data_IF_430069337910
#
_entry.id   IF_430069337910
#
_cell.length_a   1.000
_cell.length_b   1.000
_cell.length_c   1.000
_cell.angle_alpha   90.00
_cell.angle_beta   90.00
_cell.angle_gamma   90.00
#
_symmetry.space_group_name_H-M   'P 1'
#
loop_
_entity.id
_entity.type
_entity.pdbx_description
1 polymer ?
#
# COMPACT_ATOMS: atom_id res chain seq x y z
N UNK A 1 -67.54 33.51 29.14
CA UNK A 1 -68.21 33.90 28.02
C UNK A 1 -68.02 33.19 26.56
N UNK A 2 -69.53 32.82 25.58
CA UNK A 2 -69.59 32.63 24.78
C UNK A 2 -68.89 31.11 24.33
N UNK A 3 -69.31 29.64 24.33
CA UNK A 3 -70.51 29.38 23.02
C UNK A 3 -69.98 29.49 22.36
N UNK A 4 -70.07 28.66 21.61
CA UNK A 4 -70.84 27.62 21.06
C UNK A 4 -70.69 26.54 19.95
N UNK A 5 -71.14 25.11 20.39
CA UNK A 5 -70.71 23.76 19.86
C UNK A 5 -72.08 23.75 18.38
N UNK A 6 -71.10 22.77 17.53
CA UNK A 6 -71.74 22.25 16.13
C UNK A 6 -71.20 20.85 15.32
N UNK A 7 -71.61 20.23 15.79
CA UNK A 7 -71.28 18.96 14.68
C UNK A 7 -72.20 19.17 13.14
N UNK A 8 -71.36 18.63 11.95
CA UNK A 8 -71.61 17.55 11.35
C UNK A 8 -71.44 17.39 9.73
N UNK A 9 -70.62 16.26 9.46
CA UNK A 9 -71.25 15.48 8.43
C UNK A 9 -70.83 15.75 6.81
N UNK A 10 -70.13 14.83 6.05
CA UNK A 10 -69.94 14.72 4.82
C UNK A 10 -69.05 14.54 4.25
N UNK A 11 -68.37 13.00 4.07
CA UNK A 11 -68.73 12.03 2.94
C UNK A 11 -67.82 12.30 1.66
N UNK A 12 -66.85 11.45 1.06
CA UNK A 12 -66.43 10.77 0.21
C UNK A 12 -65.45 11.98 -0.67
N UNK A 13 -64.11 11.00 -0.34
CA UNK A 13 -63.95 9.86 -1.98
C UNK A 13 -62.52 9.28 -2.13
N UNK A 14 -62.86 8.17 -2.53
CA UNK A 14 -61.22 7.29 -2.51
C UNK A 14 -60.13 7.59 -3.29
N UNK A 15 -58.83 7.83 -3.02
CA UNK A 15 -57.84 8.00 -3.55
C UNK A 15 -57.29 6.82 -4.04
N UNK A 16 -57.46 6.07 -5.02
CA UNK A 16 -56.88 4.89 -5.57
C UNK A 16 -55.21 4.91 -5.50
N UNK A 17 -54.28 3.99 -4.92
CA UNK A 17 -53.08 3.92 -5.22
C UNK A 17 -52.56 3.88 -6.41
N UNK A 18 -51.55 4.81 -7.27
CA UNK A 18 -50.29 4.54 -8.11
C UNK A 18 -49.01 4.31 -7.77
N UNK A 19 -48.79 3.08 -7.76
CA UNK A 19 -47.47 2.90 -7.44
C UNK A 19 -46.84 3.42 -8.73
N UNK A 20 -46.00 4.37 -8.81
CA UNK A 20 -44.90 4.46 -9.57
C UNK A 20 -44.17 3.83 -9.33
N UNK A 21 -43.43 2.99 -10.61
CA UNK A 21 -42.34 1.82 -10.65
C UNK A 21 -41.08 2.91 -10.17
N UNK A 22 -40.28 2.60 -9.30
CA UNK A 22 -39.13 2.61 -9.13
C UNK A 22 -37.95 2.16 -10.41
N UNK A 23 -37.59 3.36 -11.45
CA UNK A 23 -36.47 3.08 -12.32
C UNK A 23 -35.42 1.98 -11.52
N UNK A 24 -35.80 1.07 -11.95
CA UNK A 24 -34.24 -0.08 -11.89
C UNK A 24 -33.53 0.77 -12.28
N UNK A 25 -32.50 0.99 -12.05
CA UNK A 25 -30.87 1.21 -12.53
C UNK A 25 -30.43 0.33 -13.39
N UNK A 26 -30.19 1.02 -15.01
CA UNK A 26 -29.61 -0.11 -15.64
C UNK A 26 -28.75 -0.01 -16.07
N UNK A 27 -27.65 -1.59 -15.09
CA UNK A 27 -26.94 -2.11 -15.15
C UNK A 27 -26.06 -1.92 -15.99
N UNK A 28 -25.37 -0.68 -16.78
CA UNK A 28 -24.47 -0.28 -17.88
C UNK A 28 -23.28 -1.42 -17.98
N UNK A 29 -23.17 -2.37 -18.78
CA UNK A 29 -21.99 -3.15 -18.63
C UNK A 29 -20.71 -2.69 -18.17
N UNK A 30 -19.77 -2.62 -17.17
CA UNK A 30 -18.20 -2.22 -16.67
C UNK A 30 -17.67 -2.39 -17.22
N UNK A 31 -17.19 -3.66 -18.25
CA UNK A 31 -16.52 -4.14 -19.08
C UNK A 31 -15.96 -3.16 -20.56
N UNK A 32 -17.15 -2.68 -21.29
CA UNK A 32 -17.09 -2.17 -22.25
C UNK A 32 -16.27 -0.92 -22.64
N UNK A 33 -16.60 0.24 -21.62
CA UNK A 33 -15.69 1.23 -21.19
C UNK A 33 -14.61 1.12 -20.55
N UNK A 34 -14.40 0.17 -20.36
CA UNK A 34 -12.45 -0.19 -20.07
C UNK A 34 -11.88 -1.05 -20.88
N UNK A 35 -12.51 -1.26 -21.70
CA UNK A 35 -11.69 -2.29 -23.01
C UNK A 35 -11.36 -1.14 -24.01
N UNK A 36 -12.39 0.02 -24.08
CA UNK A 36 -12.04 1.12 -24.87
C UNK A 36 -11.34 1.76 -24.68
N UNK A 37 -11.16 1.94 -23.50
CA UNK A 37 -9.81 2.73 -22.60
C UNK A 37 -8.46 1.72 -22.89
N UNK A 38 -8.39 0.59 -22.33
CA UNK A 38 -6.99 0.16 -22.29
C UNK A 38 -6.64 0.00 -23.82
N UNK A 39 -7.39 -0.31 -25.22
CA UNK A 39 -6.99 -0.16 -26.34
C UNK A 39 -6.84 1.34 -27.48
N UNK A 40 -7.34 2.68 -26.32
CA UNK A 40 -7.12 3.27 -26.58
C UNK A 40 -5.17 4.05 -25.93
N UNK A 41 -4.68 3.14 -24.63
CA UNK A 41 -4.00 3.20 -24.07
C UNK A 41 -2.40 2.12 -24.93
N UNK A 42 -3.16 1.19 -25.31
CA UNK A 42 -2.27 0.40 -26.39
C UNK A 42 -1.81 0.86 -27.28
N UNK A 43 -2.42 1.58 -27.92
CA UNK A 43 -2.71 1.96 -29.40
C UNK A 43 -1.83 3.55 -29.24
N UNK A 44 -1.82 4.17 -28.12
CA UNK A 44 -0.62 5.46 -27.92
C UNK A 44 0.41 4.71 -27.82
N UNK A 45 0.88 3.25 -26.81
CA UNK A 45 2.19 3.33 -26.56
C UNK A 45 2.56 2.66 -28.46
N UNK A 46 2.13 2.28 -29.24
CA UNK A 46 2.43 1.24 -30.63
C UNK A 46 2.97 3.06 -31.32
N UNK A 47 2.52 3.68 -30.68
CA UNK A 47 2.59 5.20 -32.41
C UNK A 47 4.24 5.84 -31.04
N UNK A 48 4.53 5.56 -30.00
CA UNK A 48 5.38 6.19 -29.62
C UNK A 48 6.71 5.76 -30.50
N UNK A 49 7.52 7.28 -31.27
CA UNK A 49 8.30 7.14 -32.15
C UNK A 49 9.84 6.88 -31.88
N UNK A 50 10.26 5.78 -33.02
CA UNK A 50 11.37 5.11 -32.49
C UNK A 50 12.48 6.42 -32.03
N UNK A 51 12.81 6.71 -30.53
CA UNK A 51 13.92 7.39 -30.70
C UNK A 51 15.34 7.49 -31.28
N UNK A 52 15.63 7.67 -32.34
CA UNK A 52 16.77 7.12 -33.31
C UNK A 52 17.82 8.12 -32.18
N UNK A 53 18.21 6.73 -31.02
CA UNK A 53 19.79 7.00 -30.47
C UNK A 53 20.82 6.84 -31.29
N UNK A 54 21.32 7.72 -32.27
CA UNK A 54 22.39 7.47 -32.66
C UNK A 54 23.55 7.10 -31.67
N UNK A 55 24.34 5.54 -32.32
CA UNK A 55 25.75 5.15 -32.63
C UNK A 55 26.07 4.92 -30.70
N UNK A 56 25.85 3.42 -30.61
CA UNK A 56 26.56 2.79 -29.49
C UNK A 56 26.74 1.99 -30.51
N UNK A 57 27.83 1.02 -30.73
CA UNK A 57 28.09 -0.20 -31.34
C UNK A 57 28.36 -1.23 -30.31
N UNK A 58 27.33 -2.39 -30.19
CA UNK A 58 27.18 -3.62 -29.35
C UNK A 58 27.95 -4.00 -28.97
N UNK A 59 28.27 -4.83 -28.23
CA UNK A 59 29.54 -5.84 -27.84
C UNK A 59 29.08 -7.00 -28.28
N UNK A 60 29.55 -7.95 -28.65
CA UNK A 60 29.16 -9.19 -29.43
C UNK A 60 28.77 -10.35 -28.12
N UNK A 61 27.40 -9.94 -28.27
CA UNK A 61 26.27 -11.25 -27.72
C UNK A 61 26.74 -12.50 -27.91
N UNK A 62 27.69 -13.11 -26.84
CA UNK A 62 27.55 -14.55 -26.62
C UNK A 62 26.10 -14.99 -25.71
N UNK A 63 25.89 -16.62 -26.15
CA UNK A 63 24.70 -16.52 -25.67
C UNK A 63 24.79 -17.34 -24.00
N UNK A 64 24.31 -16.43 -23.35
CA UNK A 64 23.84 -16.44 -21.72
C UNK A 64 23.65 -18.61 -21.78
N UNK A 65 24.02 -19.18 -20.98
CA UNK A 65 23.58 -20.65 -21.02
C UNK A 65 21.97 -20.72 -19.79
N UNK A 66 21.24 -21.97 -20.45
CA UNK A 66 20.61 -22.24 -19.80
C UNK A 66 20.53 -22.53 -18.87
N UNK A 67 19.63 -22.21 -17.54
CA UNK A 67 19.87 -22.56 -16.30
C UNK A 67 19.04 -23.82 -16.05
N UNK A 68 20.11 -24.70 -16.00
CA UNK A 68 19.90 -26.26 -15.60
C UNK A 68 20.27 -25.92 -14.08
N UNK A 69 19.16 -26.80 -13.68
CA UNK A 69 19.20 -26.51 -11.85
C UNK A 69 20.72 -27.51 -10.99
N UNK A 70 21.34 -27.06 -9.98
CA UNK A 70 21.62 -27.60 -8.81
C UNK A 70 20.67 -28.25 -7.57
N UNK A 71 20.10 -29.65 -7.48
CA UNK A 71 20.14 -30.58 -6.44
C UNK A 71 21.13 -29.72 -5.42
N UNK A 72 20.80 -29.49 -4.35
CA UNK A 72 21.69 -29.21 -3.41
C UNK A 72 21.49 -30.45 -2.49
N UNK A 73 22.58 -31.23 -1.39
CA UNK A 73 22.58 -31.71 -0.29
C UNK A 73 21.69 -31.10 0.72
N UNK A 74 21.22 -30.43 1.30
CA UNK A 74 20.81 -29.80 2.29
C UNK A 74 19.42 -29.79 2.88
N UNK A 75 18.65 -30.97 2.24
CA UNK A 75 18.17 -31.37 2.88
C UNK A 75 17.67 -32.72 4.13
N UNK A 76 18.76 -33.04 3.85
CA UNK A 76 19.31 -34.26 4.94
C UNK A 76 19.43 -33.64 6.28
N UNK A 77 19.09 -32.76 6.76
CA UNK A 77 19.93 -32.37 8.19
C UNK A 77 18.74 -31.91 9.13
N UNK A 78 17.28 -31.81 8.79
CA UNK A 78 16.01 -31.14 9.16
C UNK A 78 15.61 -32.15 10.00
N UNK A 79 15.46 -33.37 9.09
CA UNK A 79 15.04 -34.88 10.04
C UNK A 79 15.35 -35.21 10.79
N UNK A 80 15.84 -34.74 12.02
CA UNK A 80 16.39 -35.41 12.81
C UNK A 80 16.39 -34.92 14.73
N UNK A 81 14.99 -34.54 15.05
CA UNK A 81 14.82 -33.57 16.42
C UNK A 81 12.99 -33.81 16.65
N UNK A 82 12.64 -35.03 16.23
CA UNK A 82 10.92 -35.92 16.47
C UNK A 82 11.05 -36.73 17.19
N UNK A 83 11.24 -36.84 18.36
CA UNK A 83 11.24 -38.17 19.59
C UNK A 83 10.13 -37.49 20.27
N UNK A 84 8.68 -38.38 20.67
CA UNK A 84 7.93 -37.70 21.71
C UNK A 84 8.37 -37.71 22.94
N UNK A 85 8.08 -36.71 23.58
CA UNK A 85 8.50 -36.62 25.34
C UNK A 85 7.11 -37.07 26.14
N UNK A 86 6.90 -37.81 26.87
CA UNK A 86 6.20 -38.18 27.85
C UNK A 86 5.37 -37.31 28.77
N UNK A 87 3.87 -37.31 28.61
CA UNK A 87 3.02 -36.57 29.96
C UNK A 87 3.21 -37.22 31.06
N UNK A 88 3.72 -36.05 32.31
CA UNK A 88 3.60 -35.92 33.33
C UNK A 88 3.95 -34.39 34.03
N UNK A 89 3.15 -34.14 35.39
CA UNK A 89 1.83 -33.49 35.62
C UNK A 89 1.85 -32.00 36.03
N UNK A 90 0.61 -31.47 36.00
CA UNK A 90 0.70 -30.12 36.49
C UNK A 90 1.11 -29.74 37.74
N UNK A 91 1.96 -28.57 38.00
CA UNK A 91 1.77 -27.65 39.54
C UNK A 91 0.79 -26.62 39.30
N UNK A 92 0.35 -25.98 40.51
CA UNK A 92 -0.54 -25.20 40.93
C UNK A 92 -0.06 -23.97 40.54
N UNK A 93 -1.34 -23.39 40.33
CA UNK A 93 -1.41 -21.87 40.51
C UNK A 93 -0.68 -21.25 41.76
N UNK A 94 0.22 -20.17 41.68
CA UNK A 94 0.96 -19.32 42.43
C UNK A 94 1.14 -17.54 41.58
N UNK A 95 0.45 -16.98 42.21
CA UNK A 95 0.26 -15.48 42.31
C UNK A 95 1.15 -14.94 41.76
N UNK A 96 0.84 -13.93 40.75
CA UNK A 96 2.02 -13.40 39.61
C UNK A 96 1.47 -12.41 40.79
N UNK A 97 2.80 -11.56 41.18
CA UNK A 97 3.25 -10.28 41.66
C UNK A 97 3.22 -8.71 40.56
N UNK A 98 3.24 -8.20 41.03
CA UNK A 98 2.80 -6.13 40.64
C UNK A 98 3.72 -6.12 39.20
N UNK A 99 3.07 -6.43 37.94
CA UNK A 99 4.49 -5.32 37.00
C UNK A 99 4.65 -4.61 37.36
N UNK A 100 6.01 -4.47 37.00
CA UNK A 100 6.50 -3.05 37.06
C UNK A 100 6.56 -2.03 35.95
N UNK A 101 6.41 -0.90 35.83
CA UNK A 101 5.93 0.15 35.22
C UNK A 101 6.58 0.12 33.56
N UNK A 102 5.40 0.74 33.38
CA UNK A 102 6.09 1.04 31.24
C UNK A 102 7.12 1.37 31.27
N UNK A 103 8.23 1.33 30.48
CA UNK A 103 9.00 1.94 30.37
C UNK A 103 8.95 3.23 29.37
N UNK A 104 9.61 4.15 30.14
CA UNK A 104 9.82 5.52 30.17
C UNK A 104 9.82 5.78 28.68
N UNK A 105 9.12 6.77 27.65
CA UNK A 105 9.16 6.85 26.73
C UNK A 105 10.63 7.91 26.72
N UNK A 106 11.73 7.81 25.86
CA UNK A 106 13.22 8.63 25.60
C UNK A 106 12.60 10.40 25.53
N UNK A 107 13.01 11.01 26.82
CA UNK A 107 13.13 12.51 26.75
C UNK A 107 13.48 13.19 25.05
N UNK A 108 12.61 13.83 24.54
CA UNK A 108 12.28 15.28 24.07
C UNK A 108 13.84 15.65 22.92
N UNK A 109 14.65 14.74 22.56
CA UNK A 109 15.34 15.86 22.16
C UNK A 109 16.41 14.64 21.07
N UNK A 110 15.96 14.39 19.85
CA UNK A 110 16.22 13.98 18.58
C UNK A 110 15.89 13.28 17.41
N UNK A 111 14.95 13.88 16.72
CA UNK A 111 14.17 13.17 15.58
C UNK A 111 15.18 13.83 14.38
N UNK A 112 16.32 13.60 14.80
CA UNK A 112 17.68 13.37 13.26
C UNK A 112 18.48 12.47 13.33
N UNK A 113 17.77 11.49 12.93
CA UNK A 113 18.27 11.05 11.03
C UNK A 113 17.38 9.93 10.30
N UNK A 114 17.18 11.27 9.13
CA UNK A 114 16.76 10.17 7.82
C UNK A 114 17.62 9.37 7.71
N UNK A 115 17.06 8.09 7.98
CA UNK A 115 17.47 6.53 7.57
C UNK A 115 18.62 6.68 6.70
N UNK A 116 19.67 5.58 6.93
CA UNK A 116 20.11 5.06 5.40
C UNK A 116 19.77 3.60 5.62
N UNK A 117 19.35 3.22 4.21
CA UNK A 117 19.41 1.48 4.44
C UNK A 117 20.62 1.00 4.99
N UNK A 118 20.04 -0.46 5.42
CA UNK A 118 20.76 -1.06 6.81
C UNK A 118 22.90 -1.00 5.88
N UNK A 119 22.73 -1.20 4.76
CA UNK A 119 24.11 -1.12 4.14
C UNK A 119 24.69 0.28 4.42
N UNK A 120 24.10 1.13 4.91
CA UNK A 120 24.58 2.73 4.94
C UNK A 120 24.13 3.46 3.73
N UNK A 121 23.66 2.51 2.58
CA UNK A 121 23.54 3.70 1.24
C UNK A 121 22.04 4.18 1.34
N UNK A 122 21.58 5.19 0.77
CA UNK A 122 20.58 6.55 0.73
C UNK A 122 19.23 5.46 0.26
N UNK A 123 18.34 5.62 1.22
CA UNK A 123 17.36 4.87 0.74
C UNK A 123 16.80 6.18 -0.48
N UNK A 124 15.87 5.30 -1.76
CA UNK A 124 15.93 6.75 -2.73
C UNK A 124 14.71 7.14 -2.81
N UNK A 125 15.09 8.55 -2.55
CA UNK A 125 14.24 9.56 -2.73
C UNK A 125 13.61 9.49 -4.42
N UNK A 126 12.09 10.03 -3.18
CA UNK A 126 11.23 10.86 -4.57
C UNK A 126 11.45 11.76 -5.18
N UNK A 127 11.69 12.24 -6.59
CA UNK A 127 12.05 13.29 -7.49
C UNK A 127 11.53 14.24 -6.71
N UNK A 128 10.36 14.69 -6.05
CA UNK A 128 10.20 16.00 -5.71
C UNK A 128 10.53 16.25 -4.42
N UNK A 129 10.73 15.05 -3.51
CA UNK A 129 11.54 15.62 -2.64
C UNK A 129 12.69 16.27 -2.29
N UNK A 130 13.42 16.04 -3.46
CA UNK A 130 14.88 17.42 -4.37
C UNK A 130 14.35 18.55 -4.23
N UNK A 131 13.50 18.87 -4.53
CA UNK A 131 12.66 20.53 -4.55
C UNK A 131 12.03 20.52 -3.78
N UNK A 132 10.92 19.71 -2.80
CA UNK A 132 9.94 20.06 -2.40
C UNK A 132 10.20 19.37 -1.11
N UNK A 133 10.59 19.20 -0.16
CA UNK A 133 11.36 18.05 0.98
C UNK A 133 9.80 17.70 1.76
N UNK A 134 9.01 16.66 2.48
CA UNK A 134 8.44 16.69 3.41
C UNK A 134 8.30 17.60 4.44
N UNK A 135 7.14 18.18 5.27
CA UNK A 135 7.32 18.65 6.33
C UNK A 135 7.38 17.58 7.22
N UNK A 136 8.69 18.30 8.07
CA UNK A 136 8.03 17.39 9.47
C UNK A 136 7.60 17.92 10.27
N UNK A 137 7.34 16.99 11.35
CA UNK A 137 6.18 16.90 11.78
C UNK A 137 7.11 17.34 13.69
N UNK A 138 6.21 18.16 14.24
CA UNK A 138 7.17 18.66 15.55
C UNK A 138 6.03 18.03 16.62
N UNK A 139 6.73 17.61 17.50
CA UNK A 139 5.84 16.91 18.52
C UNK A 139 4.61 17.25 19.30
N UNK A 140 5.24 18.59 19.37
CA UNK A 140 4.09 20.23 20.15
C UNK A 140 2.92 19.65 19.30
N UNK A 141 2.92 19.28 17.71
CA UNK A 141 1.81 19.43 17.22
C UNK A 141 0.89 18.13 17.29
N UNK A 142 1.50 16.88 17.70
CA UNK A 142 1.09 15.57 17.49
C UNK A 142 0.13 15.39 18.83
N UNK A 143 -0.99 14.68 18.48
CA UNK A 143 -1.82 14.30 19.61
C UNK A 143 -2.58 12.42 19.37
N UNK A 144 -1.66 12.14 20.46
CA UNK A 144 -1.88 10.67 20.42
C UNK A 144 -3.17 9.93 20.98
N UNK A 145 -3.46 8.81 20.37
CA UNK A 145 -4.38 8.05 21.25
C UNK A 145 -3.82 6.99 22.56
N UNK A 146 -4.81 6.37 23.42
CA UNK A 146 -4.76 5.68 24.33
C UNK A 146 -3.55 4.66 24.16
N UNK A 147 -3.14 4.67 22.88
CA UNK A 147 -2.38 3.36 22.10
C UNK A 147 -1.08 3.90 21.94
N UNK A 148 -1.29 5.12 22.29
CA UNK A 148 -0.17 6.00 21.67
C UNK A 148 0.23 6.46 20.10
N UNK A 149 -0.44 5.71 19.66
CA UNK A 149 -0.94 6.24 18.20
C UNK A 149 -0.95 7.41 17.96
N UNK A 150 -0.58 8.34 17.09
CA UNK A 150 -1.04 9.56 16.26
C UNK A 150 -2.73 9.34 15.94
N UNK A 151 -3.17 10.47 16.51
CA UNK A 151 -4.54 10.94 16.18
C UNK A 151 -4.42 11.82 15.21
N UNK A 152 -4.05 12.45 15.46
CA UNK A 152 -4.09 14.09 14.97
C UNK A 152 -2.70 14.57 15.25
N UNK A 153 -2.72 15.89 13.70
CA UNK A 153 -1.74 16.77 13.78
C UNK A 153 -1.40 17.92 13.44
N UNK A 154 -1.43 19.00 14.19
CA UNK A 154 -1.72 20.27 14.16
C UNK A 154 -3.21 20.40 14.52
N UNK A 155 -3.87 20.01 15.59
CA UNK A 155 -5.56 19.79 15.45
C UNK A 155 -6.42 18.96 13.85
N UNK A 156 -5.69 18.37 13.08
CA UNK A 156 -6.44 18.01 12.07
C UNK A 156 -6.11 16.28 12.36
N UNK A 157 -7.22 15.56 11.55
CA UNK A 157 -7.27 14.18 11.99
C UNK A 157 -6.18 13.24 10.82
N UNK A 158 -5.17 12.45 11.56
CA UNK A 158 -4.02 11.89 10.77
C UNK A 158 -4.44 11.46 9.39
N UNK A 159 -5.48 10.78 9.41
CA UNK A 159 -6.28 10.41 7.95
C UNK A 159 -6.15 11.62 6.93
N UNK A 160 -6.91 12.95 7.29
CA UNK A 160 -7.58 14.03 6.85
C UNK A 160 -5.87 14.73 6.29
N UNK A 161 -4.66 14.38 7.38
CA UNK A 161 -3.88 15.19 7.51
C UNK A 161 -2.80 14.78 5.92
N UNK A 162 -2.87 12.81 6.15
CA UNK A 162 -2.06 12.53 5.23
C UNK A 162 -2.81 13.01 3.30
N UNK A 163 -4.39 12.38 3.84
CA UNK A 163 -5.01 12.65 2.38
C UNK A 163 -4.31 14.83 2.02
N UNK A 164 -4.41 15.44 2.45
CA UNK A 164 -4.38 16.65 2.28
C UNK A 164 -2.95 16.61 2.01
N UNK A 165 -1.69 16.30 2.41
CA UNK A 165 -0.34 16.28 1.94
C UNK A 165 -0.20 15.38 0.60
N UNK A 166 -0.85 14.43 0.73
CA UNK A 166 -0.79 13.43 -0.58
C UNK A 166 -1.18 14.49 -1.66
N UNK A 167 -2.51 15.10 -1.66
CA UNK A 167 -3.21 15.76 -2.27
C UNK A 167 -2.05 17.00 -3.05
N UNK A 168 -1.64 18.12 -1.94
CA UNK A 168 -0.22 18.79 -2.08
C UNK A 168 0.67 18.02 -2.85
N UNK A 169 1.46 16.71 -2.55
CA UNK A 169 2.43 15.93 -3.02
C UNK A 169 1.49 15.93 -5.13
N UNK A 170 1.01 15.32 -4.80
CA UNK A 170 0.36 15.61 -6.61
C UNK A 170 0.28 16.52 -7.32
N UNK A 171 -0.04 17.59 -6.56
CA UNK A 171 0.10 19.21 -7.67
C UNK A 171 1.71 19.57 -7.16
N UNK A 172 2.08 19.19 -6.58
CA UNK A 172 3.63 19.40 -6.99
C UNK A 172 4.18 18.63 -7.83
N UNK A 173 3.67 17.36 -8.09
CA UNK A 173 4.69 16.53 -9.18
C UNK A 173 4.03 17.08 -10.66
N UNK A 174 2.75 17.80 -10.68
CA UNK A 174 1.75 18.21 -11.82
C UNK A 174 3.18 19.22 -12.49
N UNK A 175 3.04 20.32 -11.28
CA UNK A 175 3.87 21.65 -11.19
C UNK A 175 5.23 21.57 -12.05
N UNK A 176 6.28 20.46 -11.00
CA UNK A 176 6.99 19.82 -11.52
C UNK A 176 7.27 19.54 -13.04
N UNK A 177 6.27 18.71 -13.11
CA UNK A 177 6.47 18.28 -14.99
C UNK A 177 6.43 19.19 -15.54
N UNK A 178 5.14 20.46 -15.72
CA UNK A 178 5.09 21.08 -15.96
C UNK A 178 6.09 22.37 -16.53
N UNK A 179 6.62 22.61 -15.47
CA UNK A 179 7.38 23.90 -15.57
C UNK A 179 9.00 23.08 -15.89
N UNK A 180 9.69 21.73 -16.01
CA UNK A 180 10.51 20.20 -16.29
C UNK A 180 11.14 20.58 -15.20
N UNK A 181 11.30 20.91 -13.77
CA UNK A 181 11.64 20.47 -12.65
C UNK A 181 12.21 19.10 -12.69
N UNK A 182 11.07 18.58 -12.61
CA UNK A 182 11.39 16.57 -12.46
C UNK A 182 11.20 16.19 -14.13
N UNK A 183 12.37 15.66 -14.85
CA UNK A 183 12.32 15.19 -16.39
C UNK A 183 11.26 14.14 -16.29
N UNK A 184 10.71 14.41 -17.52
CA UNK A 184 9.85 13.20 -17.44
C UNK A 184 10.23 11.12 -17.16
N UNK A 185 11.71 11.59 -17.62
CA UNK A 185 12.03 9.92 -17.29
C UNK A 185 11.73 9.52 -16.18
N UNK A 186 12.24 10.61 -14.92
CA UNK A 186 12.03 10.46 -13.02
C UNK A 186 10.64 10.45 -13.18
N UNK A 187 9.76 10.82 -13.42
CA UNK A 187 8.11 10.59 -13.24
C UNK A 187 7.78 9.33 -13.46
N UNK A 188 7.34 9.32 -12.65
CA UNK A 188 6.54 7.67 -12.30
C UNK A 188 4.85 7.40 -11.91
N UNK A 189 4.33 6.22 -12.36
CA UNK A 189 3.24 6.29 -12.63
C UNK A 189 1.96 6.48 -11.16
N UNK A 190 2.77 6.24 -10.21
CA UNK A 190 1.90 6.33 -9.03
C UNK A 190 3.18 6.96 -8.15
N UNK A 191 2.71 7.98 -6.89
CA UNK A 191 3.85 8.45 -5.78
C UNK A 191 2.28 7.62 -4.85
N UNK A 192 3.26 7.54 -3.63
CA UNK A 192 3.06 7.04 -2.36
C UNK A 192 3.63 7.82 -1.44
N UNK A 193 2.49 8.29 -0.47
CA UNK A 193 2.77 8.85 1.00
C UNK A 193 2.79 8.05 1.66
N UNK A 194 3.50 7.96 3.19
CA UNK A 194 3.35 7.07 4.16
C UNK A 194 3.36 7.63 5.29
N UNK A 195 2.44 7.92 6.08
CA UNK A 195 2.32 8.03 7.91
C UNK A 195 2.64 7.42 8.80
N UNK A 196 3.70 7.26 9.38
CA UNK A 196 4.07 6.34 10.62
C UNK A 196 3.35 6.75 11.62
N UNK A 197 1.91 6.34 12.10
CA UNK A 197 0.93 6.76 12.94
C UNK A 197 2.07 6.90 14.49
N UNK A 198 2.91 5.64 14.62
CA UNK A 198 3.71 5.24 16.23
C UNK A 198 5.23 6.32 16.38
N UNK A 199 5.67 6.55 14.91
CA UNK A 199 6.59 7.51 14.78
C UNK A 199 6.24 9.26 15.05
N UNK A 200 5.16 9.34 14.14
CA UNK A 200 4.91 11.02 13.25
C UNK A 200 5.42 10.97 12.12
N UNK A 201 6.45 10.11 12.15
CA UNK A 201 7.35 10.51 10.53
C UNK A 201 6.43 10.22 8.79
N UNK A 202 7.21 10.62 8.40
CA UNK A 202 6.50 10.92 7.03
C UNK A 202 7.19 10.44 5.60
N UNK A 203 6.93 9.88 4.88
CA UNK A 203 7.78 8.88 3.57
C UNK A 203 6.98 9.14 2.38
N UNK A 204 8.14 9.40 1.31
CA UNK A 204 7.07 9.51 0.39
C UNK A 204 8.13 8.79 -0.73
N UNK A 205 7.35 8.09 -1.86
CA UNK A 205 8.10 7.29 -2.89
C UNK A 205 7.45 7.05 -3.70
N UNK A 206 7.66 6.49 -5.23
CA UNK A 206 7.30 6.52 -6.12
C UNK A 206 7.30 5.01 -6.65
N UNK A 207 6.70 4.67 -7.83
CA UNK A 207 7.36 3.24 -8.62
C UNK A 207 8.07 3.22 -9.42
N UNK A 208 9.35 2.83 -9.11
CA UNK A 208 10.52 3.49 -9.43
C UNK A 208 11.13 1.65 -9.68
N UNK A 209 11.94 1.06 -10.85
CA UNK A 209 12.67 0.23 -11.26
C UNK A 209 11.53 -0.92 -11.25
N UNK A 210 12.36 -2.30 -11.71
CA UNK A 210 11.41 -3.45 -12.08
C UNK A 210 12.27 -4.79 -11.37
N UNK A 211 13.37 -4.42 -10.32
CA UNK A 211 14.08 -5.02 -9.31
C UNK A 211 13.45 -4.84 -7.87
N UNK A 212 13.03 -5.82 -7.70
CA UNK A 212 12.84 -6.42 -5.81
C UNK A 212 14.01 -5.22 -5.31
N UNK A 213 13.96 -4.62 -4.13
CA UNK A 213 15.22 -4.10 -2.83
C UNK A 213 15.75 -5.37 -2.34
N UNK A 214 16.95 -5.72 -2.55
CA UNK A 214 17.16 -6.53 -1.26
C UNK A 214 17.44 -6.74 -0.50
N UNK A 215 17.04 -5.27 0.17
CA UNK A 215 16.93 -4.85 1.40
C UNK A 215 15.74 -4.57 2.31
N UNK A 216 14.87 -5.51 1.53
CA UNK A 216 13.37 -5.22 2.25
C UNK A 216 13.19 -5.46 3.37
N UNK A 217 12.54 -4.82 4.85
CA UNK A 217 12.63 -5.07 5.80
C UNK A 217 11.68 -6.35 6.21
N UNK A 218 12.65 -7.73 7.47
CA UNK A 218 12.47 -8.85 7.32
C UNK A 218 10.95 -9.13 7.60
N UNK A 219 9.57 -8.05 7.90
CA UNK A 219 8.34 -8.48 7.63
C UNK A 219 7.61 -8.61 6.10
N UNK A 220 8.40 -7.46 5.63
CA UNK A 220 8.14 -7.33 4.34
C UNK A 220 8.31 -8.40 3.44
N UNK A 221 9.48 -8.88 3.61
CA UNK A 221 10.53 -10.20 2.68
C UNK A 221 9.97 -11.25 3.01
N UNK A 222 9.24 -11.61 3.99
CA UNK A 222 9.36 -12.74 4.85
C UNK A 222 7.33 -12.96 4.11
N UNK A 223 6.57 -11.84 3.48
CA UNK A 223 4.94 -11.95 3.31
C UNK A 223 5.36 -12.42 1.41
N UNK A 224 6.70 -11.55 1.44
CA UNK A 224 6.96 -11.56 -0.32
C UNK A 224 7.61 -13.05 -0.82
N UNK A 225 7.86 -12.97 0.33
CA UNK A 225 8.17 -14.96 -0.39
C UNK A 225 7.19 -16.11 -0.26
N UNK A 226 6.21 -15.81 0.60
CA UNK A 226 4.84 -17.11 0.78
C UNK A 226 4.35 -16.26 -0.33
N UNK A 227 4.12 -15.28 -0.64
CA UNK A 227 3.93 -15.00 -2.43
C UNK A 227 4.41 -15.44 -3.78
N UNK A 228 5.62 -15.58 -3.20
CA UNK A 228 6.52 -16.24 -4.27
C UNK A 228 6.39 -17.67 -4.40
N UNK A 229 6.34 -18.33 -3.14
CA UNK A 229 6.32 -19.83 -2.90
C UNK A 229 4.79 -20.60 -3.51
N UNK A 230 4.00 -19.07 -3.10
CA UNK A 230 2.56 -19.60 -3.85
C UNK A 230 2.47 -19.31 -5.05
N UNK A 231 3.35 -18.41 -6.33
CA UNK A 231 3.09 -18.53 -7.57
C UNK A 231 4.23 -19.15 -8.17
N UNK A 232 4.97 -19.93 -7.32
CA UNK A 232 5.63 -21.17 -7.67
C UNK A 232 4.69 -22.85 -7.76
N UNK A 233 4.11 -22.82 -6.72
CA UNK A 233 2.87 -23.49 -6.77
C UNK A 233 2.31 -23.59 -7.21
N UNK A 234 1.19 -22.50 -7.95
CA UNK A 234 0.42 -22.36 -9.12
C UNK A 234 1.26 -21.16 -9.74
N UNK A 235 1.49 -21.90 -10.84
CA UNK A 235 2.40 -20.61 -12.02
C UNK A 235 1.14 -20.02 -13.04
N UNK A 236 0.56 -20.56 -12.73
CA UNK A 236 -1.21 -20.25 -13.96
C UNK A 236 -1.74 -19.76 -12.51
N UNK A 237 -1.84 -19.53 -11.55
CA UNK A 237 -2.97 -19.73 -10.64
C UNK A 237 -3.78 -18.27 -11.11
N UNK A 238 -3.26 -17.41 -11.78
CA UNK A 238 -4.45 -16.15 -11.99
C UNK A 238 -4.48 -16.21 -13.65
N UNK A 239 -5.35 -15.43 -14.09
CA UNK A 239 -5.35 -14.75 -15.53
C UNK A 239 -5.90 -13.17 -15.51
N UNK A 240 -5.22 -12.53 -15.98
CA UNK A 240 -4.93 -10.68 -15.82
C UNK A 240 -6.11 -10.48 -17.07
N UNK A 241 -6.20 -9.00 -17.03
CA UNK A 241 -7.53 -8.59 -18.22
C UNK A 241 -6.95 -8.25 -19.80
N UNK A 242 -5.50 -8.91 -19.67
CA UNK A 242 -5.23 -9.04 -21.16
C UNK A 242 -5.53 -10.76 -21.22
N UNK A 243 -5.76 -11.19 -21.33
CA UNK A 243 -6.24 -12.95 -21.04
C UNK A 243 -4.71 -13.57 -20.67
N UNK A 244 -3.46 -12.70 -20.41
CA UNK A 244 -2.32 -13.36 -20.13
C UNK A 244 -2.61 -13.97 -18.40
N UNK A 245 -1.66 -15.10 -18.37
CA UNK A 245 -1.14 -15.72 -17.20
C UNK A 245 -0.27 -15.46 -16.43
N UNK A 246 -0.40 -16.01 -14.89
CA UNK A 246 0.66 -16.06 -14.39
C UNK A 246 0.32 -16.64 -12.89
N UNK A 247 1.48 -16.50 -12.17
CA UNK A 247 1.46 -17.10 -10.48
C UNK A 247 1.03 -16.56 -9.52
N UNK A 248 1.24 -14.63 -9.76
CA UNK A 248 0.73 -13.88 -8.87
C UNK A 248 -0.51 -13.20 -9.25
N UNK A 249 -1.21 -12.76 -8.05
CA UNK A 249 -2.18 -11.44 -8.10
C UNK A 249 -2.53 -10.45 -8.73
N UNK A 250 -1.43 -10.19 -9.22
CA UNK A 250 -0.97 -8.99 -10.02
C UNK A 250 0.19 -9.48 -11.52
N UNK A 251 0.12 -8.73 -12.50
CA UNK A 251 0.84 -8.62 -13.60
C UNK A 251 2.36 -7.98 -13.34
N UNK A 252 2.65 -6.93 -12.19
CA UNK A 252 3.71 -6.46 -11.92
C UNK A 252 4.63 -7.10 -10.89
N UNK A 253 5.56 -6.59 -11.08
CA UNK A 253 6.54 -7.69 -9.87
C UNK A 253 6.51 -7.55 -8.62
N UNK A 254 5.97 -8.16 -7.69
CA UNK A 254 5.46 -7.92 -6.27
C UNK A 254 6.81 -7.41 -5.44
N UNK A 255 6.62 -5.99 -4.86
CA UNK A 255 7.61 -5.76 -3.58
C UNK A 255 8.21 -4.67 -4.56
N UNK A 256 7.87 -4.52 -5.38
CA UNK A 256 8.82 -3.19 -6.20
C UNK A 256 7.53 -1.81 -6.14
N UNK A 257 6.91 -2.06 -5.74
CA UNK A 257 5.55 -1.01 -5.87
C UNK A 257 6.22 0.25 -4.93
N UNK A 258 5.92 1.53 -4.91
CA UNK A 258 6.26 2.73 -3.79
C UNK A 258 5.67 2.65 -2.20
N UNK A 259 4.32 2.17 -2.27
CA UNK A 259 4.08 1.80 -0.87
C UNK A 259 4.35 0.36 -0.15
N UNK A 260 4.75 -0.51 -0.44
CA UNK A 260 5.68 -1.38 0.00
C UNK A 260 7.32 -1.05 0.50
N UNK A 261 7.62 -0.09 -0.45
CA UNK A 261 9.37 0.52 -0.39
C UNK A 261 9.00 1.57 0.95
N UNK A 262 8.18 2.47 0.65
CA UNK A 262 8.15 3.45 2.53
C UNK A 262 7.71 2.53 3.50
N UNK A 263 6.73 1.18 3.22
CA UNK A 263 6.87 0.83 5.03
C UNK A 263 8.40 -0.01 5.19
N UNK A 264 8.26 -0.98 4.37
CA UNK A 264 10.17 -1.02 4.68
C UNK A 264 11.17 -0.28 4.83
N UNK A 265 10.91 0.91 4.40
CA UNK A 265 12.01 2.12 4.79
C UNK A 265 11.51 2.49 6.61
N UNK A 266 10.31 2.60 6.72
CA UNK A 266 9.30 3.25 7.75
C UNK A 266 9.99 1.90 9.13
N UNK A 267 9.52 0.73 8.50
CA UNK A 267 10.31 -0.56 9.12
C UNK A 267 11.99 -0.06 9.93
N UNK A 268 12.28 0.09 9.46
CA UNK A 268 13.88 -0.04 9.61
C UNK A 268 14.20 1.11 10.15
N UNK A 269 13.90 2.42 9.81
CA UNK A 269 13.69 3.78 10.68
C UNK A 269 12.83 3.29 12.01
N UNK A 270 11.85 2.47 11.88
CA UNK A 270 11.70 2.27 13.39
C UNK A 270 12.76 1.83 14.76
N UNK A 271 13.54 0.20 14.16
CA UNK A 271 14.22 -0.26 14.25
C UNK A 271 15.71 0.45 14.63
N UNK A 272 15.99 1.30 13.88
CA UNK A 272 17.18 2.09 14.41
C UNK A 272 16.52 3.28 15.23
N UNK A 273 15.39 3.59 15.65
CA UNK A 273 15.08 4.52 16.84
C UNK A 273 14.82 3.95 18.34
N UNK A 274 15.25 2.19 18.22
CA UNK A 274 14.91 1.25 19.18
C UNK A 274 13.80 0.82 19.22
N UNK A 275 12.95 1.05 18.16
CA UNK A 275 11.85 0.43 18.86
C UNK A 275 11.50 -1.15 18.03
N UNK A 276 11.09 -1.99 18.44
CA UNK A 276 10.14 -3.34 18.27
C UNK A 276 9.74 -3.61 17.17
N UNK A 277 9.99 -3.60 15.90
CA UNK A 277 8.95 -4.29 15.04
C UNK A 277 8.91 -5.39 14.93
N UNK A 278 7.81 -5.87 14.64
CA UNK A 278 6.83 -6.92 14.38
C UNK A 278 5.61 -7.08 13.22
N UNK A 279 4.93 -8.08 12.80
CA UNK A 279 3.81 -8.11 11.82
C UNK A 279 2.76 -7.11 12.38
N UNK A 280 1.85 -6.73 13.60
CA UNK A 280 1.21 -6.08 14.19
C UNK A 280 1.85 -4.28 13.92
N UNK A 281 2.92 -4.06 13.92
CA UNK A 281 3.57 -3.04 13.51
C UNK A 281 3.00 -2.12 12.23
N UNK A 282 2.66 -3.20 10.74
CA UNK A 282 2.19 -2.33 9.95
C UNK A 282 0.54 -1.87 10.07
N UNK A 283 -0.27 -2.64 11.37
CA UNK A 283 -1.31 -1.87 11.39
C UNK A 283 -1.40 -0.28 12.32
N UNK A 284 -0.17 0.50 12.34
CA UNK A 284 0.15 1.21 13.18
C UNK A 284 0.48 2.36 11.35
N UNK A 285 0.35 1.71 10.49
CA UNK A 285 0.78 2.86 9.35
C UNK A 285 -0.72 3.12 8.33
N UNK A 286 -0.71 4.72 7.80
CA UNK A 286 -1.58 4.62 6.87
C UNK A 286 -0.52 4.89 5.59
N UNK A 287 -1.54 4.82 4.37
CA UNK A 287 -0.58 4.97 2.99
C UNK A 287 -1.75 5.92 2.39
N UNK A 288 -1.34 6.91 1.51
CA UNK A 288 -2.12 7.09 0.30
C UNK A 288 -1.00 7.76 -0.71
N UNK A 289 -2.26 6.38 -1.90
CA UNK A 289 -0.91 6.19 -2.75
C UNK A 289 -1.62 6.75 -4.08
N UNK A 290 -1.30 7.50 -5.09
CA UNK A 290 -2.10 8.40 -6.44
C UNK A 290 -1.32 8.17 -7.56
N UNK A 291 -2.34 8.29 -8.44
CA UNK A 291 -1.64 8.49 -9.79
C UNK A 291 -1.50 10.41 -10.29
N UNK A 292 -0.34 10.68 -9.83
CA UNK A 292 -0.22 11.84 -9.48
C UNK A 292 -0.56 12.56 -11.55
N UNK A 293 -0.44 11.82 -12.20
CA UNK A 293 -1.05 12.27 -13.82
C UNK A 293 -2.09 12.11 -14.18
N UNK A 294 -2.86 11.23 -13.56
CA UNK A 294 -4.44 10.98 -14.05
C UNK A 294 -5.48 12.15 -13.49
N UNK A 295 -5.90 12.12 -14.42
CA UNK A 295 -7.70 13.09 -13.88
C UNK A 295 -7.84 12.81 -12.32
N UNK A 296 -8.24 14.00 -11.71
CA UNK A 296 -8.88 13.96 -10.46
C UNK A 296 -9.62 13.20 -9.65
N UNK A 297 -10.65 12.15 -10.79
CA UNK A 297 -11.54 11.61 -10.23
C UNK A 297 -11.06 10.02 -10.13
N UNK A 298 -9.91 10.19 -10.96
CA UNK A 298 -9.16 9.09 -11.38
C UNK A 298 -7.60 8.83 -10.68
N UNK A 299 -7.79 9.67 -9.82
CA UNK A 299 -5.77 9.88 -9.35
C UNK A 299 -6.28 8.94 -8.37
N UNK A 300 -6.94 8.48 -7.05
CA UNK A 300 -6.92 7.35 -6.24
C UNK A 300 -6.18 6.21 -6.94
N UNK A 301 -5.19 5.35 -6.38
CA UNK A 301 -4.79 4.29 -6.78
C UNK A 301 -4.57 3.54 -5.28
N UNK A 302 -5.49 2.65 -5.32
CA UNK A 302 -5.30 1.16 -4.42
C UNK A 302 -4.21 0.16 -4.52
N UNK A 303 -3.63 0.17 -3.36
CA UNK A 303 -2.69 -1.00 -3.59
C UNK A 303 -3.45 -2.17 -4.33
N UNK A 304 -2.59 -2.82 -5.13
CA UNK A 304 -2.53 -3.76 -6.24
C UNK A 304 -2.96 -4.87 -5.42
N UNK A 305 -3.40 -6.14 -5.48
CA UNK A 305 -3.44 -7.34 -5.23
C UNK A 305 -2.42 -7.62 -4.47
N UNK A 306 -0.70 -7.80 -5.33
CA UNK A 306 0.05 -8.04 -5.02
C UNK A 306 1.11 -6.86 -3.56
N UNK A 307 0.42 -5.88 -3.90
CA UNK A 307 0.93 -5.21 -2.28
C UNK A 307 -0.42 -5.46 -1.11
N UNK A 308 -1.26 -5.66 -1.33
CA UNK A 308 -2.22 -5.87 -0.44
C UNK A 308 -1.48 -7.33 0.43
N UNK A 309 -1.80 -8.11 -0.31
CA UNK A 309 -1.04 -9.40 0.36
C UNK A 309 0.64 -9.36 1.01
N UNK A 310 0.91 -7.81 0.72
CA UNK A 310 2.82 -7.43 1.22
C UNK A 310 2.04 -7.03 2.41
N UNK A 311 1.13 -5.93 2.32
CA UNK A 311 1.15 -5.28 3.63
C UNK A 311 0.22 -6.01 4.27
N UNK A 312 -0.75 -6.83 4.05
CA UNK A 312 -1.24 -7.42 5.44
C UNK A 312 -2.92 -7.61 4.88
N UNK A 313 -3.45 -8.04 3.57
CA UNK A 313 -4.55 -8.16 3.53
C UNK A 313 -5.52 -6.46 4.32
N UNK A 314 -6.77 -7.41 4.57
CA UNK A 314 -7.66 -6.74 5.52
C UNK A 314 -7.07 -5.78 7.01
N UNK A 315 -6.04 -6.90 7.37
CA UNK A 315 -5.05 -6.20 8.50
C UNK A 315 -4.10 -5.31 7.93
N UNK A 316 -2.94 -4.90 8.38
CA UNK A 316 -1.85 -4.24 8.56
C UNK A 316 -1.94 -2.97 8.04
N UNK A 317 -0.88 -2.43 6.95
CA UNK A 317 -1.07 -0.87 6.64
C UNK A 317 -2.65 -0.50 6.41
N UNK A 318 -2.80 0.44 6.57
CA UNK A 318 -4.36 0.97 6.21
C UNK A 318 -4.15 1.87 4.98
N UNK A 319 -4.92 1.56 4.15
CA UNK A 319 -4.30 2.58 2.85
C UNK A 319 -6.41 2.91 2.37
N UNK A 320 -5.91 4.92 2.18
CA UNK A 320 -6.53 5.55 2.05
C UNK A 320 -7.57 5.68 0.75
N UNK A 321 -6.51 5.07 -0.22
CA UNK A 321 -7.54 4.84 -1.47
C UNK A 321 -7.90 3.36 -1.41
N UNK A 322 -7.79 2.45 -0.22
CA UNK A 322 -8.30 1.36 -0.12
C UNK A 322 -7.31 -0.39 -0.39
N UNK A 323 -7.70 -1.45 -0.24
CA UNK A 323 -7.12 -2.56 -0.54
C UNK A 323 -7.69 -3.24 -2.03
N UNK A 324 -7.30 -3.49 -2.95
CA UNK A 324 -7.68 -4.34 -3.60
C UNK A 324 -7.47 -6.20 -3.26
N UNK A 325 -8.64 -7.12 -3.25
CA UNK A 325 -8.53 -8.26 -3.12
C UNK A 325 -7.56 -8.65 -3.69
N UNK A 326 -6.91 -10.22 -2.99
CA UNK A 326 -5.93 -11.09 -3.46
C UNK A 326 -6.65 -11.94 -4.21
N UNK A 327 -7.85 -12.25 -4.32
CA UNK A 327 -8.64 -13.27 -5.21
C UNK A 327 -9.20 -12.50 -6.05
N UNK A 328 -8.89 -11.04 -6.48
CA UNK A 328 -9.75 -10.36 -7.60
C UNK A 328 -9.65 -10.93 -9.24
N UNK A 329 -8.30 -11.75 -9.27
CA UNK A 329 -8.19 -11.95 -10.83
C UNK A 329 -8.02 -13.58 -10.95
N UNK A 330 -8.00 -14.26 -9.29
CA UNK A 330 -7.94 -15.60 -9.59
C UNK A 330 -9.45 -16.22 -10.57
N UNK A 331 -8.63 -17.73 -10.91
CA UNK A 331 -9.59 -18.41 -11.94
C UNK A 331 -10.58 -18.63 -10.93
N UNK A 332 -11.53 -18.68 -11.80
CA UNK A 332 -12.51 -19.05 -10.84
C UNK A 332 -13.24 -20.39 -11.85
#
# INVERSE_FOLDING_TARGET
MAALDRRALGDSDPSAGVERPTPQPASAPRGEAWDRLQSKLDALDRHRPAIDDEAATPPDRTPTPAWDAPESPLEAKLARLSTPRSEAPSPRATERPDHPASPEQPDGGRQEAPSRKPDGSPWPESPLSDVRPLPRTREAELRRDERGLLESIGGRPAREYLQALTDERVQGYRDARQDGTIPKSRAAPVTSVLLDRRTGLLYEAVNRGKEVPDDLHPVLQSRLDELRATARARPDGYQYADGTRGGYPHFSTPGTHAEVQNTSRALHDREAMGYQVNVGSLDEMLVDNRFPYRPDSKSSAPCCPNCTAILGGETGVDSLPGKLPVDEWMRR
#
